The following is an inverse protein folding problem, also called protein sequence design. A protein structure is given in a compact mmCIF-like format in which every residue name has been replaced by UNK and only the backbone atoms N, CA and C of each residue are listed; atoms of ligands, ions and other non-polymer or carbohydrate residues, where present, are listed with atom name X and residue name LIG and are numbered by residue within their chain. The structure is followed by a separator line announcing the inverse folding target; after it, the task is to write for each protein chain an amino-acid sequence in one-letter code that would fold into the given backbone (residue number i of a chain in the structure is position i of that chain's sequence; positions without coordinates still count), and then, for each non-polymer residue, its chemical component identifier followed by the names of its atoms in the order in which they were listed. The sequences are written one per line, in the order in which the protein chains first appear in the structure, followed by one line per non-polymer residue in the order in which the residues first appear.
data_IF_723189552257
#
_entry.id   IF_723189552257
#
_cell.length_a   1.000
_cell.length_b   1.000
_cell.length_c   1.000
_cell.angle_alpha   90.00
_cell.angle_beta   90.00
_cell.angle_gamma   90.00
#
_symmetry.space_group_name_H-M   'P 1'
#
loop_
_entity.id
_entity.type
_entity.pdbx_description
1 polymer ?
#
# COMPACT_ATOMS: atom_id res chain seq x y z
N UNK A 1 0.63 -1.98 13.94
CA UNK A 1 0.71 -1.31 12.75
C UNK A 1 1.23 -2.10 11.64
N UNK A 2 2.06 -3.12 11.27
CA UNK A 2 2.48 -4.11 9.99
C UNK A 2 1.30 -4.81 9.65
N UNK A 3 0.75 -5.44 10.75
CA UNK A 3 -0.48 -6.60 10.47
C UNK A 3 -1.89 -5.70 9.71
N UNK A 4 -2.12 -4.35 10.72
CA UNK A 4 -3.14 -3.87 10.07
C UNK A 4 -2.97 -3.43 8.50
N UNK A 5 -2.00 -2.83 8.28
CA UNK A 5 -1.05 -2.58 6.70
C UNK A 5 -1.41 -3.72 5.65
N UNK A 6 -1.31 -4.50 6.01
CA UNK A 6 -0.96 -5.97 5.73
C UNK A 6 -2.63 -6.70 5.27
N UNK A 7 -3.71 -6.45 5.88
CA UNK A 7 -4.86 -6.47 6.10
C UNK A 7 -5.20 -5.39 5.60
N UNK A 8 -5.58 -3.96 5.65
CA UNK A 8 -5.68 -2.97 4.67
C UNK A 8 -5.58 -2.86 3.43
N UNK A 9 -4.31 -3.29 2.48
CA UNK A 9 -4.31 -3.53 1.65
C UNK A 9 -4.79 -4.14 1.36
N UNK A 10 -4.82 -5.54 1.68
CA UNK A 10 -5.86 -7.00 1.54
C UNK A 10 -7.33 -6.60 0.92
N UNK A 11 -7.99 -5.82 2.06
CA UNK A 11 -9.45 -5.63 1.83
C UNK A 11 -9.63 -5.04 0.78
N UNK A 12 -8.78 -3.68 0.84
CA UNK A 12 -8.75 -2.62 -0.30
C UNK A 12 -9.09 -3.54 -1.73
N UNK A 13 -7.79 -3.84 -1.89
CA UNK A 13 -7.65 -5.21 -3.14
C UNK A 13 -8.30 -5.99 -3.67
N UNK A 14 -9.31 -6.68 -2.39
CA UNK A 14 -9.97 -7.98 -2.47
C UNK A 14 -11.21 -7.36 -2.68
N UNK A 15 -11.63 -6.16 -1.52
CA UNK A 15 -13.37 -6.10 -1.68
C UNK A 15 -13.42 -4.63 -2.35
N UNK A 16 -12.20 -3.97 -3.06
CA UNK A 16 -12.91 -2.84 -3.69
C UNK A 16 -11.92 -3.21 -4.98
N UNK A 17 -11.86 -3.82 -5.17
CA UNK A 17 -10.95 -4.55 -6.43
C UNK A 17 -10.08 -3.01 -6.71
N UNK A 18 -9.20 -2.45 -6.03
CA UNK A 18 -8.77 -1.14 -6.29
C UNK A 18 -7.38 -1.76 -6.95
N UNK A 19 -7.26 -2.12 -8.12
CA UNK A 19 -5.79 -2.18 -8.93
C UNK A 19 -6.44 -2.51 -10.29
N UNK A 20 -5.27 -2.60 -11.83
CA UNK A 20 -5.95 -2.58 -12.79
C UNK A 20 -4.60 -2.98 -12.87
N UNK A 21 -4.83 -4.00 -14.37
CA UNK A 21 -3.97 -5.06 -15.20
C UNK A 21 -3.35 -4.15 -16.13
N UNK A 22 -2.09 -3.73 -16.04
CA UNK A 22 -1.48 -2.72 -16.85
C UNK A 22 -0.16 -3.62 -18.58
N UNK A 23 -0.61 -3.26 -19.00
CA UNK A 23 0.92 -3.78 -20.11
C UNK A 23 1.39 -2.43 -20.46
N UNK A 24 3.01 -2.10 -20.04
CA UNK A 24 3.38 -0.67 -20.23
C UNK A 24 4.63 -0.93 -20.53
N UNK A 25 5.41 0.56 -20.73
CA UNK A 25 6.75 0.89 -20.55
C UNK A 25 7.45 1.24 -19.36
N UNK A 26 8.34 1.10 -18.99
CA UNK A 26 9.69 1.01 -17.91
C UNK A 26 10.86 1.74 -18.62
N UNK A 27 11.03 3.26 -17.80
CA UNK A 27 12.06 3.89 -18.42
C UNK A 27 13.02 3.89 -16.67
N UNK A 28 14.23 3.82 -18.05
CA UNK A 28 15.78 3.96 -17.00
C UNK A 28 15.41 5.41 -16.27
N UNK A 29 15.93 4.93 -15.18
CA UNK A 29 15.70 5.86 -13.90
C UNK A 29 17.74 5.51 -12.93
N UNK A 30 18.62 7.09 -12.88
CA UNK A 30 19.30 6.93 -12.04
C UNK A 30 19.30 7.10 -10.65
N UNK A 31 19.54 5.85 -9.53
CA UNK A 31 18.90 5.88 -8.37
C UNK A 31 20.22 6.43 -7.28
N UNK A 32 20.56 7.62 -6.54
CA UNK A 32 21.82 7.48 -6.41
C UNK A 32 21.93 6.41 -5.07
N UNK A 33 21.08 5.73 -4.68
CA UNK A 33 20.84 4.96 -3.16
C UNK A 33 21.36 3.58 -3.91
N UNK A 34 21.19 3.56 -5.02
CA UNK A 34 21.56 2.23 -5.71
C UNK A 34 23.04 2.09 -5.78
N UNK A 35 24.24 0.74 -5.95
CA UNK A 35 25.25 0.38 -6.61
C UNK A 35 25.45 0.66 -7.99
N UNK A 36 26.02 1.36 -8.50
CA UNK A 36 26.51 2.02 -9.36
C UNK A 36 26.30 0.89 -10.80
N UNK A 37 26.68 -0.17 -10.29
CA UNK A 37 26.42 -1.91 -11.42
C UNK A 37 25.07 -1.78 -11.23
N UNK A 38 24.35 -1.20 -10.44
CA UNK A 38 22.36 -1.41 -10.78
C UNK A 38 22.14 -0.68 -11.63
N UNK A 39 20.96 -1.01 -12.22
CA UNK A 39 19.65 -0.46 -13.08
C UNK A 39 18.89 -0.32 -12.64
N UNK A 40 18.10 1.19 -12.37
CA UNK A 40 16.05 0.77 -12.21
C UNK A 40 16.02 1.22 -13.92
N UNK A 41 14.42 0.97 -13.60
CA UNK A 41 13.77 1.33 -14.31
C UNK A 41 12.16 1.27 -14.23
N UNK A 42 11.52 2.51 -14.37
CA UNK A 42 10.25 3.02 -13.12
C UNK A 42 9.35 2.80 -14.47
N UNK A 43 7.86 2.58 -13.71
CA UNK A 43 6.89 2.28 -14.28
C UNK A 43 6.34 4.15 -14.24
N UNK A 44 5.17 4.65 -14.66
CA UNK A 44 4.62 5.41 -14.72
C UNK A 44 3.31 5.55 -13.29
N UNK A 45 3.34 4.35 -12.81
CA UNK A 45 2.93 3.83 -11.33
C UNK A 45 3.59 3.70 -10.72
N UNK A 46 2.95 3.87 -9.09
CA UNK A 46 4.20 3.84 -7.88
C UNK A 46 4.13 2.67 -7.45
N UNK A 47 2.71 2.12 -7.12
CA UNK A 47 2.49 1.02 -6.40
C UNK A 47 2.21 -0.71 -7.20
N UNK A 48 2.93 -1.39 -7.16
CA UNK A 48 2.60 -2.41 -7.75
C UNK A 48 1.81 -3.38 -6.96
N UNK A 49 0.94 -4.34 -7.22
CA UNK A 49 0.52 -5.55 -6.39
C UNK A 49 1.37 -6.65 -6.47
N UNK A 50 1.98 -6.55 -5.27
CA UNK A 50 2.74 -7.87 -4.79
C UNK A 50 1.59 -8.95 -3.90
N UNK A 51 0.24 -8.67 -4.03
CA UNK A 51 -0.31 -9.97 -3.33
C UNK A 51 -1.01 -11.07 -3.89
N UNK A 52 -0.03 -12.01 -4.12
CA UNK A 52 -0.63 -13.10 -5.16
C UNK A 52 -2.15 -13.81 -4.81
N UNK A 53 -2.55 -13.39 -2.92
CA UNK A 53 -3.45 -13.92 -2.67
C UNK A 53 -4.63 -13.09 -3.43
N UNK A 54 -4.69 -12.29 -4.38
CA UNK A 54 -5.71 -11.50 -5.18
C UNK A 54 -6.62 -11.81 -6.05
N UNK A 55 -7.48 -12.62 -6.34
CA UNK A 55 -8.03 -13.02 -7.86
C UNK A 55 -9.26 -12.03 -8.06
N UNK A 56 -9.38 -12.11 -9.24
CA UNK A 56 -10.32 -11.68 -9.77
C UNK A 56 -11.83 -12.49 -9.10
N UNK A 57 -12.93 -12.01 -9.43
CA UNK A 57 -14.17 -12.54 -9.04
C UNK A 57 -14.44 -13.12 -10.34
N UNK A 58 -14.29 -12.39 -11.56
CA UNK A 58 -14.81 -12.32 -13.16
C UNK A 58 -13.83 -12.86 -14.19
N UNK A 59 -13.94 -13.62 -14.73
CA UNK A 59 -12.78 -13.72 -16.02
C UNK A 59 -11.59 -12.84 -15.16
N UNK A 60 -10.48 -12.33 -16.22
CA UNK A 60 -9.18 -12.61 -16.54
C UNK A 60 -8.63 -11.51 -15.68
N UNK A 61 -9.66 -10.92 -14.80
CA UNK A 61 -9.32 -9.80 -13.83
C UNK A 61 -7.69 -9.90 -12.81
N UNK A 62 -7.40 -11.32 -12.42
CA UNK A 62 -6.31 -11.68 -11.48
C UNK A 62 -5.33 -10.35 -11.81
N UNK A 63 -4.28 -10.13 -10.59
CA UNK A 63 -3.34 -9.30 -10.37
C UNK A 63 -2.39 -10.49 -11.20
N UNK A 64 -1.82 -9.90 -12.09
CA UNK A 64 -0.66 -10.19 -12.84
C UNK A 64 0.70 -10.04 -12.42
N UNK A 65 1.18 -11.52 -11.55
CA UNK A 65 2.62 -11.25 -11.40
C UNK A 65 3.45 -10.41 -12.61
N UNK A 66 4.51 -9.63 -12.33
CA UNK A 66 5.10 -9.12 -13.27
C UNK A 66 6.08 -9.68 -14.28
N UNK A 67 6.01 -9.64 -15.71
CA UNK A 67 6.30 -10.62 -16.41
C UNK A 67 6.50 -9.96 -17.63
N UNK A 68 7.59 -10.11 -18.61
CA UNK A 68 7.90 -9.17 -19.94
C UNK A 68 9.22 -8.66 -19.90
N UNK A 69 9.75 -9.05 -18.47
CA UNK A 69 10.87 -7.62 -18.24
C UNK A 69 12.42 -8.61 -18.77
N UNK A 70 12.53 -9.80 -19.63
CA UNK A 70 13.45 -10.40 -19.45
C UNK A 70 14.08 -9.98 -20.96
N UNK A 71 15.61 -9.86 -20.99
CA UNK A 71 15.97 -9.70 -21.91
C UNK A 71 16.45 -10.92 -22.48
N UNK A 72 16.63 -11.41 -24.03
CA UNK A 72 16.95 -12.54 -24.57
C UNK A 72 16.59 -13.57 -23.76
N UNK A 73 15.88 -14.17 -23.18
CA UNK A 73 15.04 -15.32 -22.26
C UNK A 73 15.90 -15.04 -21.21
N UNK A 74 17.09 -14.12 -20.28
CA UNK A 74 17.03 -13.90 -19.15
C UNK A 74 16.22 -13.10 -18.46
N UNK A 75 16.02 -13.88 -17.54
CA UNK A 75 15.76 -12.79 -16.30
C UNK A 75 15.90 -13.15 -15.05
N UNK A 76 17.38 -13.83 -15.05
CA UNK A 76 18.95 -13.71 -13.76
C UNK A 76 18.95 -12.19 -13.41
N UNK A 77 19.16 -11.77 -12.35
CA UNK A 77 19.37 -10.58 -12.15
C UNK A 77 18.51 -9.26 -11.69
N UNK A 78 17.10 -9.33 -12.24
CA UNK A 78 16.11 -8.50 -11.65
C UNK A 78 15.29 -9.38 -10.71
N UNK A 79 15.22 -7.75 -9.86
CA UNK A 79 14.56 -7.58 -8.55
C UNK A 79 13.22 -6.86 -9.08
N UNK A 80 12.25 -7.37 -8.44
CA UNK A 80 10.61 -6.07 -8.87
C UNK A 80 10.56 -5.77 -6.97
N UNK A 81 10.74 -4.28 -7.67
CA UNK A 81 10.39 -3.33 -6.56
C UNK A 81 8.91 -2.87 -6.48
N UNK A 82 8.15 -3.40 -6.01
CA UNK A 82 6.54 -3.36 -6.24
C UNK A 82 6.42 -2.07 -5.25
N UNK A 83 6.76 -1.65 -4.73
CA UNK A 83 6.45 -0.56 -3.66
C UNK A 83 6.86 0.72 -4.97
N UNK A 84 8.22 0.69 -5.27
CA UNK A 84 8.02 1.63 -6.19
C UNK A 84 8.24 1.85 -7.45
N UNK A 85 7.24 1.15 -7.62
CA UNK A 85 6.57 0.14 -9.15
C UNK A 85 7.41 0.26 -10.67
N UNK A 86 8.85 -0.60 -9.78
CA UNK A 86 9.89 -0.49 -10.99
C UNK A 86 11.11 -1.80 -10.83
N UNK A 87 11.71 -1.86 -11.52
CA UNK A 87 12.42 -3.25 -11.63
C UNK A 87 13.59 -2.54 -11.24
N UNK A 88 14.79 -3.41 -10.23
CA UNK A 88 16.03 -3.21 -10.43
C UNK A 88 16.79 -4.55 -11.46
N UNK A 89 17.72 -4.21 -12.07
CA UNK A 89 18.56 -4.92 -12.46
C UNK A 89 20.27 -4.94 -12.25
N UNK A 90 20.27 -5.97 -11.24
CA UNK A 90 21.77 -6.18 -10.34
C UNK A 90 22.79 -6.91 -11.82
N UNK A 91 22.57 -7.31 -12.97
CA UNK A 91 23.78 -7.76 -13.65
C UNK A 91 24.13 -7.13 -14.98
N UNK A 92 23.86 -5.83 -14.65
CA UNK A 92 24.66 -4.99 -15.68
C UNK A 92 24.39 -5.49 -17.26
N UNK A 93 23.31 -6.01 -17.70
CA UNK A 93 22.80 -6.61 -19.04
C UNK A 93 21.88 -5.23 -19.79
N UNK A 94 21.75 -4.30 -18.72
CA UNK A 94 20.54 -4.01 -20.07
C UNK A 94 21.02 -2.21 -20.06
N UNK A 95 20.49 -1.10 -21.41
CA UNK A 95 21.18 -0.44 -21.53
C UNK A 95 20.43 0.83 -21.00
N UNK A 96 20.92 2.04 -20.64
CA UNK A 96 20.47 2.75 -20.08
C UNK A 96 19.11 3.58 -21.17
N UNK A 97 19.71 3.18 -22.12
CA UNK A 97 18.70 3.88 -23.31
C UNK A 97 17.97 2.95 -23.63
N UNK A 98 17.40 1.83 -23.27
CA UNK A 98 16.42 0.80 -23.36
C UNK A 98 15.57 1.27 -22.62
N UNK A 99 14.13 1.21 -23.42
CA UNK A 99 13.06 1.27 -22.84
C UNK A 99 12.20 -0.21 -22.43
N UNK A 100 11.56 -0.99 -21.18
CA UNK A 100 11.48 -2.02 -21.32
C UNK A 100 9.80 -2.13 -21.25
N UNK A 101 8.99 -3.44 -21.62
CA UNK A 101 8.31 -3.48 -22.01
C UNK A 101 7.51 -4.91 -21.05
N UNK A 102 6.60 -4.50 -20.12
CA UNK A 102 6.07 -5.87 -19.53
C UNK A 102 4.39 -5.97 -19.16
N UNK A 103 4.25 -6.81 -18.67
CA UNK A 103 3.17 -6.81 -18.03
C UNK A 103 2.81 -6.67 -16.43
N UNK A 104 1.97 -6.07 -15.47
CA UNK A 104 1.96 -5.38 -13.84
C UNK A 104 0.28 -5.28 -13.54
N UNK A 105 0.49 -5.77 -12.21
CA UNK A 105 -0.80 -5.30 -12.05
C UNK A 105 -0.65 -4.14 -10.61
N UNK A 106 -1.58 -2.93 -11.19
CA UNK A 106 -1.21 -1.24 -10.41
C UNK A 106 -1.88 -1.66 -9.45
N UNK A 107 -1.89 -1.01 -8.38
CA UNK A 107 -2.68 -0.58 -7.06
C UNK A 107 -3.82 1.30 -7.37
N UNK A 108 -4.82 0.96 -7.82
CA UNK A 108 -5.58 2.17 -7.64
C UNK A 108 -5.49 3.18 -6.76
N UNK A 109 -4.96 3.15 -5.53
CA UNK A 109 -4.53 3.65 -4.54
C UNK A 109 -3.16 3.23 -4.02
N UNK A 110 -2.35 4.37 -3.68
CA UNK A 110 -1.31 4.11 -3.25
C UNK A 110 -1.50 3.90 -1.48
N UNK A 111 -0.58 2.93 -1.18
CA UNK A 111 -0.71 3.24 0.31
C UNK A 111 0.84 3.77 0.88
N UNK A 112 0.91 4.73 1.89
CA UNK A 112 1.79 4.95 2.26
C UNK A 112 1.84 5.11 3.96
N UNK A 113 2.50 5.12 4.62
CA UNK A 113 2.75 4.72 6.25
C UNK A 113 3.16 6.33 6.20
N UNK A 114 3.21 7.40 7.16
CA UNK A 114 2.93 8.98 7.41
C UNK A 114 3.35 8.86 9.52
N UNK A 115 4.15 9.67 9.71
CA UNK A 115 3.89 10.48 10.78
C UNK A 115 3.62 12.23 10.39
N UNK A 116 3.11 12.57 9.57
CA UNK A 116 2.59 13.78 9.48
C UNK A 116 1.46 14.10 9.34
N UNK A 117 0.95 15.16 10.19
CA UNK A 117 -0.33 15.18 10.57
C UNK A 117 -1.39 15.44 9.37
N UNK A 118 -2.85 15.37 9.39
CA UNK A 118 -3.70 15.44 8.55
C UNK A 118 -3.76 17.11 8.05
N UNK A 119 -2.75 17.73 8.40
CA UNK A 119 -3.01 19.80 8.37
C UNK A 119 -1.94 19.76 7.13
N UNK A 120 -0.55 19.14 7.56
CA UNK A 120 0.39 19.01 7.01
C UNK A 120 0.52 18.18 5.38
N UNK A 121 -0.49 16.78 5.59
CA UNK A 121 -0.58 16.37 4.40
C UNK A 121 -1.30 17.04 3.34
N UNK A 122 -2.55 17.40 3.96
CA UNK A 122 -3.57 18.47 2.98
C UNK A 122 -2.53 19.80 2.37
N UNK A 123 -2.29 20.74 3.59
CA UNK A 123 -1.46 21.69 3.17
C UNK A 123 -0.31 21.95 2.34
N UNK A 124 0.72 20.94 2.36
CA UNK A 124 1.65 21.16 1.78
C UNK A 124 1.99 20.82 0.75
N UNK A 125 1.30 20.09 0.11
CA UNK A 125 0.62 19.48 -1.55
C UNK A 125 1.51 19.37 -2.19
N UNK A 126 2.25 17.96 -1.58
CA UNK A 126 3.57 17.27 -1.93
C UNK A 126 3.22 16.36 -2.98
N UNK A 127 2.39 16.29 -3.22
CA UNK A 127 1.81 15.17 -4.26
C UNK A 127 1.48 15.18 -5.73
N UNK A 128 2.23 14.08 -6.82
CA UNK A 128 2.24 14.23 -7.77
C UNK A 128 1.09 13.42 -8.20
N UNK A 129 0.04 13.88 -9.28
CA UNK A 129 -1.10 12.68 -9.95
C UNK A 129 -0.79 11.76 -10.82
N UNK A 130 -1.18 10.57 -10.46
CA UNK A 130 -0.60 9.73 -11.07
C UNK A 130 -1.11 9.95 -12.91
N UNK A 131 -2.62 10.66 -12.73
CA UNK A 131 -2.96 10.93 -13.79
C UNK A 131 -1.78 11.84 -14.88
N UNK A 132 -1.66 12.51 -14.61
CA UNK A 132 -0.54 13.49 -15.07
C UNK A 132 1.04 12.84 -15.64
N UNK A 133 1.66 11.84 -15.17
CA UNK A 133 2.30 10.47 -14.72
C UNK A 133 1.80 9.84 -16.41
N UNK A 134 1.33 9.29 -16.43
CA UNK A 134 0.36 8.89 -17.46
C UNK A 134 0.99 9.13 -19.03
N UNK A 135 0.23 10.71 -18.72
CA UNK A 135 0.35 11.51 -20.42
C UNK A 135 1.88 12.08 -20.67
N UNK A 136 2.56 11.38 -19.78
CA UNK A 136 4.22 12.15 -19.25
C UNK A 136 4.96 11.10 -20.01
N UNK A 137 4.32 10.06 -20.26
CA UNK A 137 5.78 8.57 -20.66
C UNK A 137 6.67 9.02 -19.90
N UNK A 138 6.29 8.78 -18.75
CA UNK A 138 8.01 9.25 -17.50
C UNK A 138 7.80 8.37 -16.61
N UNK A 139 9.09 7.63 -15.85
CA UNK A 139 9.11 7.03 -15.07
C UNK A 139 8.57 7.47 -13.86
N UNK A 140 7.96 7.12 -12.43
CA UNK A 140 8.19 7.91 -11.37
C UNK A 140 9.00 7.64 -10.48
N UNK A 141 9.92 8.23 -10.01
CA UNK A 141 10.51 8.68 -8.85
C UNK A 141 10.36 7.42 -7.79
N UNK A 142 11.05 7.53 -6.89
CA UNK A 142 11.12 6.72 -5.82
C UNK A 142 10.46 7.44 -4.72
N UNK A 143 11.00 8.69 -4.97
CA UNK A 143 10.60 9.81 -3.93
C UNK A 143 9.44 10.33 -3.78
N UNK A 144 8.42 10.28 -5.16
CA UNK A 144 7.47 10.91 -5.47
C UNK A 144 6.30 9.88 -4.75
N UNK A 145 5.54 10.81 -4.22
CA UNK A 145 4.18 10.62 -3.91
C UNK A 145 3.35 10.70 -4.87
N UNK A 146 2.75 9.41 -5.02
CA UNK A 146 1.20 9.68 -5.95
C UNK A 146 -0.05 9.50 -5.55
N UNK A 147 -1.09 10.30 -6.06
CA UNK A 147 -2.41 10.53 -6.12
C UNK A 147 -3.00 9.45 -6.79
N UNK A 148 -3.92 8.70 -6.73
CA UNK A 148 -4.82 8.70 -5.56
C UNK A 148 -3.75 8.58 -4.31
N UNK A 149 -3.84 8.09 -3.48
CA UNK A 149 -3.06 7.76 -2.22
C UNK A 149 -4.04 7.59 -0.92
N UNK A 150 -3.74 6.57 -0.04
CA UNK A 150 -3.66 6.49 1.40
C UNK A 150 -2.84 6.66 2.21
N UNK A 151 -2.57 7.50 3.11
CA UNK A 151 -1.81 7.95 4.19
C UNK A 151 -2.25 7.58 5.83
N UNK A 152 -1.31 6.38 6.06
CA UNK A 152 -1.79 5.98 7.48
C UNK A 152 -1.12 6.27 8.48
N UNK A 153 -1.31 6.39 9.45
CA UNK A 153 -0.52 7.09 10.68
C UNK A 153 -1.20 6.56 12.29
N UNK A 154 -0.44 6.30 12.98
CA UNK A 154 -0.85 5.22 14.07
C UNK A 154 -0.94 6.24 15.42
N UNK A 155 -2.43 7.27 15.65
CA UNK A 155 -1.20 8.20 16.96
C UNK A 155 -1.00 7.98 18.05
N UNK A 156 -2.05 6.82 18.71
CA UNK A 156 -2.13 6.64 20.24
C UNK A 156 -2.19 4.80 20.32
N UNK A 157 -1.38 4.46 20.83
CA UNK A 157 -1.30 3.25 21.14
C UNK A 157 -1.61 3.24 23.21
N UNK A 158 -2.25 2.52 23.59
CA UNK A 158 -2.48 2.52 25.27
C UNK A 158 -2.69 1.48 25.75
N UNK A 159 -2.49 1.13 27.12
CA UNK A 159 -2.79 -0.50 27.48
C UNK A 159 -3.57 0.02 28.46
N UNK A 160 -5.28 -0.70 28.65
CA UNK A 160 -6.19 -1.22 30.32
C UNK A 160 -6.16 -2.45 30.18
N UNK A 161 -6.16 -2.74 31.85
CA UNK A 161 -6.84 -3.49 32.57
C UNK A 161 -8.20 -4.08 31.87
N UNK A 162 -8.10 -5.28 31.42
CA UNK A 162 -9.47 -5.86 30.95
C UNK A 162 -10.24 -6.27 31.91
N UNK A 163 -9.29 -7.67 32.36
CA UNK A 163 -9.72 -8.58 33.81
C UNK A 163 -9.03 -8.68 34.55
N UNK A 164 -9.60 -9.09 35.95
CA UNK A 164 -8.81 -9.57 37.17
C UNK A 164 -8.03 -11.07 37.55
N UNK A 165 -7.47 -11.67 35.94
CA UNK A 165 -6.52 -12.25 35.94
C UNK A 165 -5.31 -11.80 35.33
N UNK A 166 -5.38 -10.76 34.91
CA UNK A 166 -4.44 -9.75 34.78
C UNK A 166 -4.06 -10.10 33.37
N UNK A 167 -5.08 -9.88 32.54
CA UNK A 167 -5.40 -9.67 31.14
C UNK A 167 -5.50 -8.20 31.06
N UNK A 168 -4.03 -7.80 29.66
CA UNK A 168 -4.50 -6.32 29.35
C UNK A 168 -5.20 -6.22 28.00
N UNK A 169 -6.04 -5.11 27.76
CA UNK A 169 -6.53 -4.58 26.81
C UNK A 169 -5.47 -3.44 25.85
N UNK A 170 -5.09 -3.67 24.91
CA UNK A 170 -4.01 -2.58 23.49
C UNK A 170 -4.82 -2.24 22.89
N UNK A 171 -5.16 -1.05 23.24
CA UNK A 171 -6.09 -0.29 22.29
C UNK A 171 -5.26 0.61 20.96
N UNK A 172 -5.42 0.76 19.71
CA UNK A 172 -4.39 1.50 18.99
C UNK A 172 -5.75 2.70 18.36
N UNK A 173 -5.33 3.91 17.94
CA UNK A 173 -6.30 5.21 17.17
C UNK A 173 -5.54 4.91 15.90
N UNK A 174 -5.96 4.40 14.78
CA UNK A 174 -5.25 4.73 13.48
C UNK A 174 -5.97 5.38 12.18
N UNK A 175 -5.50 6.44 12.00
CA UNK A 175 -6.15 6.96 11.34
C UNK A 175 -5.20 6.96 9.75
N UNK A 176 -6.67 7.33 8.78
CA UNK A 176 -6.43 7.26 7.12
C UNK A 176 -6.85 8.55 6.51
N UNK A 177 -6.10 9.11 5.96
CA UNK A 177 -6.01 10.47 5.13
C UNK A 177 -6.50 9.32 3.76
N UNK A 178 -7.40 9.84 3.17
CA UNK A 178 -7.62 9.06 1.86
C UNK A 178 -7.68 10.73 0.82
N UNK A 179 -6.67 10.66 -0.33
CA UNK A 179 -6.13 11.45 -1.28
C UNK A 179 -7.23 11.25 -2.42
N UNK A 180 -8.23 11.41 -3.35
CA UNK A 180 -8.57 11.06 -4.66
C UNK A 180 -8.29 11.87 -5.71
N UNK A 181 -8.69 11.37 -6.91
CA UNK A 181 -8.74 12.39 -8.00
C UNK A 181 -10.43 12.65 -8.12
N UNK A 182 -10.75 11.63 -7.87
CA UNK A 182 -12.54 12.13 -8.19
C UNK A 182 -13.67 11.69 -6.67
N UNK A 183 -14.53 12.26 -6.93
CA UNK A 183 -15.61 11.58 -5.70
C UNK A 183 -16.19 10.65 -5.80
N UNK A 184 -16.09 9.99 -6.74
CA UNK A 184 -16.65 7.87 -6.86
C UNK A 184 -15.35 7.25 -6.14
N UNK A 185 -13.87 7.80 -6.45
CA UNK A 185 -13.43 6.79 -6.07
C UNK A 185 -12.97 7.16 -4.53
N UNK A 186 -12.91 8.77 -3.92
CA UNK A 186 -13.39 8.84 -2.61
C UNK A 186 -14.41 8.00 -1.91
N UNK A 187 -15.72 7.47 -2.57
CA UNK A 187 -17.10 7.48 -1.90
C UNK A 187 -16.72 5.90 -1.82
N UNK A 188 -16.06 4.87 -3.05
CA UNK A 188 -15.44 3.81 -2.98
C UNK A 188 -14.93 3.19 -1.99
N UNK A 189 -14.02 4.19 -1.78
CA UNK A 189 -12.74 3.69 -0.69
C UNK A 189 -13.79 3.96 0.72
N UNK A 190 -14.04 4.76 0.95
CA UNK A 190 -14.81 5.11 2.18
C UNK A 190 -15.88 4.22 2.63
N UNK A 191 -16.95 3.98 1.79
CA UNK A 191 -17.84 2.86 1.86
C UNK A 191 -17.22 1.19 2.00
N UNK A 192 -16.27 1.31 1.27
CA UNK A 192 -15.69 -0.18 1.70
C UNK A 192 -14.87 -0.45 3.16
N UNK A 193 -14.66 0.28 3.75
CA UNK A 193 -13.83 0.52 4.79
C UNK A 193 -15.25 0.93 6.10
N UNK A 194 -15.86 1.39 6.01
CA UNK A 194 -16.75 2.41 6.80
C UNK A 194 -17.45 0.90 7.19
N UNK A 195 -17.97 -0.48 6.43
CA UNK A 195 -18.36 -1.32 6.47
C UNK A 195 -17.16 -2.83 7.23
N UNK A 196 -16.08 -2.13 8.16
CA UNK A 196 -15.61 -3.05 8.75
C UNK A 196 -15.14 -2.96 9.86
N UNK A 197 -16.10 -2.65 10.67
CA UNK A 197 -16.52 -2.46 12.61
C UNK A 197 -16.37 -3.43 12.53
N UNK A 198 -16.13 -3.99 13.79
CA UNK A 198 -16.53 -5.35 14.48
C UNK A 198 -15.59 -6.65 13.37
N UNK A 199 -14.67 -6.54 12.69
CA UNK A 199 -14.26 -7.11 11.93
C UNK A 199 -12.61 -8.01 12.31
N UNK A 200 -12.14 -9.05 12.62
CA UNK A 200 -11.44 -8.96 13.46
C UNK A 200 -10.31 -9.51 12.15
N UNK A 201 -8.64 -9.37 12.16
CA UNK A 201 -7.75 -9.62 11.43
C UNK A 201 -6.60 -10.15 12.20
N UNK A 202 -5.58 -10.73 11.50
CA UNK A 202 -4.71 -11.62 12.37
C UNK A 202 -3.35 -11.07 12.03
N UNK A 203 -2.66 -11.81 13.90
CA UNK A 203 -1.68 -10.67 14.05
C UNK A 203 -0.45 -11.36 13.63
N UNK A 204 0.27 -10.54 12.11
CA UNK A 204 1.66 -11.53 11.92
C UNK A 204 2.65 -10.93 12.48
N UNK A 205 3.18 -12.06 12.54
CA UNK A 205 5.07 -11.70 13.21
C UNK A 205 5.87 -11.25 12.46
N UNK A 206 7.18 -10.85 12.08
CA UNK A 206 7.59 -9.92 11.74
C UNK A 206 8.53 -11.48 10.98
N UNK A 207 8.93 -12.55 11.39
CA UNK A 207 9.23 -13.90 10.70
C UNK A 207 8.48 -14.04 9.11
N UNK A 208 7.02 -13.75 9.39
CA UNK A 208 6.09 -14.20 7.67
C UNK A 208 5.86 -12.56 7.20
N UNK A 209 6.05 -11.79 7.73
CA UNK A 209 5.78 -10.49 6.85
C UNK A 209 6.70 -10.54 6.02
N UNK A 210 6.09 -9.63 4.72
CA UNK A 210 6.89 -9.33 3.46
C UNK A 210 7.56 -8.56 3.73
N UNK A 211 8.13 -7.74 4.72
CA UNK A 211 8.50 -6.37 4.83
C UNK A 211 9.49 -6.85 6.20
N UNK A 212 10.94 -6.28 6.35
CA UNK A 212 11.96 -6.32 7.62
C UNK A 212 11.30 -5.53 8.55
N UNK A 213 11.54 -5.65 10.17
CA UNK A 213 11.06 -4.85 10.52
C UNK A 213 11.67 -3.16 10.53
N UNK A 214 12.42 -2.97 9.54
CA UNK A 214 12.81 -1.61 9.44
C UNK A 214 11.94 -1.23 8.05
N UNK A 215 10.96 -1.98 7.42
CA UNK A 215 10.41 -1.19 6.45
C UNK A 215 10.64 -1.87 4.79
N UNK A 216 12.00 -2.83 4.96
CA UNK A 216 12.61 -3.10 3.33
C UNK A 216 11.98 -4.62 3.19
N UNK A 217 11.47 -4.74 1.62
CA UNK A 217 10.84 -5.75 1.05
C UNK A 217 11.81 -6.68 1.38
N UNK A 218 11.38 -8.04 2.34
CA UNK A 218 12.69 -9.15 1.82
C UNK A 218 12.37 -10.15 0.62
N UNK A 219 11.57 -10.14 -0.01
CA UNK A 219 11.40 -11.02 -1.50
C UNK A 219 10.37 -10.26 -2.06
N UNK A 220 10.02 -10.88 -3.32
CA UNK A 220 9.17 -9.84 -4.07
C UNK A 220 7.56 -10.31 -4.21
N UNK A 221 6.80 -11.19 -4.19
CA UNK A 221 5.05 -11.44 -4.05
C UNK A 221 5.06 -12.33 -3.12
N UNK A 222 4.38 -11.81 -2.19
CA UNK A 222 3.18 -12.77 -0.80
C UNK A 222 2.30 -13.43 -1.21
N UNK A 223 1.66 -14.09 -0.07
CA UNK A 223 0.56 -14.18 -0.16
C UNK A 223 -0.33 -14.20 0.90
N UNK A 224 -1.11 -12.81 1.42
CA UNK A 224 -1.87 -12.45 2.38
C UNK A 224 -2.69 -13.94 2.88
N UNK A 225 -3.37 -14.62 2.26
CA UNK A 225 -4.24 -15.36 2.92
C UNK A 225 -3.31 -16.42 3.30
N UNK A 226 -2.16 -16.98 2.95
CA UNK A 226 -1.46 -17.90 3.15
C UNK A 226 -0.79 -17.16 4.66
N UNK A 227 -0.01 -16.31 4.76
CA UNK A 227 0.48 -16.05 5.77
C UNK A 227 -0.50 -15.37 6.90
N UNK A 228 -1.60 -15.03 6.74
CA UNK A 228 -2.59 -14.50 7.77
C UNK A 228 -3.11 -16.60 8.22
N UNK A 229 -3.31 -17.23 7.39
CA UNK A 229 -3.84 -18.53 7.59
C UNK A 229 -2.39 -19.16 8.49
N UNK A 230 -1.07 -18.79 8.46
CA UNK A 230 0.23 -19.32 8.97
C UNK A 230 0.16 -19.00 10.96
N UNK A 231 -0.44 -18.07 11.18
CA UNK A 231 -0.24 -17.81 12.07
C UNK A 231 -1.32 -17.86 13.29
N UNK A 232 -1.23 -18.14 14.65
CA UNK A 232 -2.36 -18.24 15.46
C UNK A 232 -3.55 -16.79 15.61
N UNK A 233 -5.15 -17.98 15.38
CA UNK A 233 -5.82 -16.86 15.59
C UNK A 233 -6.72 -16.58 16.57
N UNK A 234 -5.82 -17.31 17.44
CA UNK A 234 -6.48 -17.48 19.21
C UNK A 234 -6.40 -15.85 19.86
N UNK A 235 -5.85 -14.62 19.10
CA UNK A 235 -5.50 -13.58 19.48
C UNK A 235 -5.80 -12.86 18.83
N UNK A 236 -6.77 -12.50 17.47
CA UNK A 236 -6.32 -11.71 16.72
C UNK A 236 -6.83 -10.16 17.52
N UNK A 237 -6.43 -9.13 16.26
CA UNK A 237 -6.86 -7.58 16.40
C UNK A 237 -8.26 -7.33 15.79
N UNK A 238 -9.35 -6.96 16.94
CA UNK A 238 -10.39 -6.35 16.85
C UNK A 238 -10.56 -5.11 16.15
N UNK A 239 -11.17 -4.91 14.87
CA UNK A 239 -11.60 -3.49 14.73
C UNK A 239 -13.02 -3.13 15.82
N UNK A 240 -12.88 -2.22 16.51
CA UNK A 240 -13.82 -2.17 17.92
C UNK A 240 -15.18 -0.94 16.98
N UNK A 241 -14.21 0.20 16.26
CA UNK A 241 -15.04 0.82 16.05
C UNK A 241 -14.53 1.27 14.46
N UNK A 242 -15.20 2.12 13.12
CA UNK A 242 -14.67 3.18 12.24
C UNK A 242 -15.62 3.89 12.00
N UNK A 243 -14.93 4.93 12.46
CA UNK A 243 -15.28 6.13 11.26
C UNK A 243 -14.73 6.62 10.43
N UNK A 244 -15.94 7.42 9.05
CA UNK A 244 -15.59 7.72 7.93
C UNK A 244 -16.29 9.11 7.90
N UNK A 245 -15.05 10.36 6.95
CA UNK A 245 -15.99 11.66 7.28
C UNK A 245 -15.39 11.97 5.59
N UNK A 246 -15.86 13.04 5.28
CA UNK A 246 -15.34 13.62 3.91
C UNK A 246 -15.26 14.87 4.56
N UNK A 247 -14.02 15.86 4.05
CA UNK A 247 -13.53 16.83 3.86
C UNK A 247 -15.19 17.99 3.90
N UNK A 248 -15.15 18.77 4.31
CA UNK A 248 -16.06 19.67 4.32
C UNK A 248 -16.06 20.50 2.76
N UNK A 249 -17.45 21.36 2.42
CA UNK A 249 -16.86 21.53 0.83
C UNK A 249 -16.29 23.11 1.11
N UNK A 250 -16.05 23.36 2.16
CA UNK A 250 -16.06 25.19 2.74
C UNK A 250 -14.41 25.00 2.87
N UNK A 251 -13.60 23.66 3.35
CA UNK A 251 -12.64 23.64 3.31
C UNK A 251 -12.04 22.62 2.36
N UNK A 252 -12.99 22.08 1.27
CA UNK A 252 -12.28 21.46 0.03
C UNK A 252 -11.87 22.84 -0.50
N UNK A 253 -11.91 24.00 -0.55
CA UNK A 253 -11.62 25.24 -1.26
C UNK A 253 -10.07 25.47 -1.02
N UNK A 254 -10.01 24.90 -0.30
CA UNK A 254 -8.62 25.55 0.34
C UNK A 254 -7.58 23.74 -0.01
N UNK A 255 -7.87 23.17 -0.73
CA UNK A 255 -7.21 22.44 -1.23
C UNK A 255 -7.25 22.17 -3.29
N UNK A 256 -6.11 21.76 -3.60
CA UNK A 256 -6.24 21.66 -5.03
C UNK A 256 -7.15 20.84 -5.33
N UNK A 257 -8.05 22.01 -6.51
CA UNK A 257 -9.47 21.21 -7.32
C UNK A 257 -9.82 19.71 -7.08
N UNK A 258 -8.23 19.56 -7.66
CA UNK A 258 -8.12 18.39 -8.15
C UNK A 258 -7.97 16.92 -7.40
N UNK A 259 -8.26 17.29 -6.20
CA UNK A 259 -8.00 16.32 -4.99
C UNK A 259 -9.39 16.34 -4.33
N UNK A 260 -9.41 15.05 -3.42
CA UNK A 260 -10.97 15.19 -3.07
C UNK A 260 -10.22 14.74 -1.84
N UNK A 261 -10.54 14.75 -0.71
CA UNK A 261 -9.77 14.72 0.98
C UNK A 261 -11.04 13.57 1.71
N UNK A 262 -11.06 12.81 2.54
CA UNK A 262 -11.52 11.96 3.54
C UNK A 262 -10.71 11.29 4.43
N UNK A 263 -11.63 11.12 5.70
CA UNK A 263 -10.85 10.42 6.56
C UNK A 263 -11.39 8.98 7.06
N UNK A 264 -10.67 7.99 7.83
CA UNK A 264 -11.22 7.00 7.62
C UNK A 264 -10.47 6.90 9.64
N UNK A 265 -11.14 6.98 10.74
CA UNK A 265 -11.06 6.15 11.79
C UNK A 265 -10.58 5.21 12.41
N UNK A 266 -9.67 4.31 12.47
CA UNK A 266 -10.23 2.97 12.93
C UNK A 266 -9.91 2.85 14.91
N UNK A 267 -10.86 2.26 15.78
CA UNK A 267 -10.18 1.83 16.50
C UNK A 267 -9.91 0.49 16.77
N UNK A 268 -8.72 -0.08 17.39
CA UNK A 268 -8.00 -1.37 16.81
C UNK A 268 -7.48 -1.72 18.60
N UNK A 269 -8.33 -3.09 18.69
CA UNK A 269 -8.02 -3.28 19.97
C UNK A 269 -7.49 -4.79 19.78
N UNK A 270 -6.95 -5.40 20.95
CA UNK A 270 -6.11 -6.89 21.34
C UNK A 270 -5.68 -7.14 22.64
N UNK A 271 -6.65 -8.38 23.06
CA UNK A 271 -6.19 -8.69 24.10
C UNK A 271 -4.84 -9.70 24.64
N UNK A 272 -4.11 -9.34 25.70
CA UNK A 272 -2.99 -9.79 25.88
C UNK A 272 -3.03 -10.27 27.38
N UNK A 273 -2.47 -11.82 27.51
CA UNK A 273 -1.76 -11.71 29.52
C UNK A 273 -0.26 -11.10 29.52
N UNK A 274 -0.24 -10.59 30.25
CA UNK A 274 0.87 -10.32 31.01
C UNK A 274 2.03 -10.77 30.31
N UNK A 275 3.23 -9.90 30.42
CA UNK A 275 4.42 -10.85 30.02
C UNK A 275 4.60 -11.26 31.97
N UNK A 276 5.15 -12.60 31.62
CA UNK A 276 6.04 -13.14 32.78
C UNK A 276 7.40 -12.47 32.42
#
# INVERSE_FOLDING_TARGET
MTSFLLWFDNHLLKKGQAYSNQTGKLYYFSDPRLPDTYKAYASSYKQWVNDSSITGTEGDDSPIIPTGFSRSGRSDGIIFDFENGRIIETGGNFSTTETLTGTFAVKDFNIYLTNETEEDLILENKFELNSRYTQNASGVKPYDQMVPAIFINSELMRNEPFAFGGEDLTKNTIKAVVLAEDSYQLDGVLSIFADTARKAFTKISFTGHPSTEYGDVKNGSYSYTSVANTYDRSNPYYIEDVTVSKFSERAQQQVPGEIKVGFIDFEVSTARFPRS
#
